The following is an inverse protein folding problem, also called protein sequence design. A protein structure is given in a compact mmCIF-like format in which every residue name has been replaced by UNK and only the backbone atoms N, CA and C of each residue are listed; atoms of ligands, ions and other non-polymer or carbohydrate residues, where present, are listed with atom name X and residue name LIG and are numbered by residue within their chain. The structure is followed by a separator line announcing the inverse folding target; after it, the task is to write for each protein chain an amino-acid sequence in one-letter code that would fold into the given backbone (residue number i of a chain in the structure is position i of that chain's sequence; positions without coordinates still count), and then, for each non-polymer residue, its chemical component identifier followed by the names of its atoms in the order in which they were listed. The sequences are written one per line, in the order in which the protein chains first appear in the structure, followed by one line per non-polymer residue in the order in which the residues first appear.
data_IF_221738068168
#
_entry.id   IF_221738068168
#
_cell.length_a   1.000
_cell.length_b   1.000
_cell.length_c   1.000
_cell.angle_alpha   90.00
_cell.angle_beta   90.00
_cell.angle_gamma   90.00
#
_symmetry.space_group_name_H-M   'P 1'
#
loop_
_entity.id
_entity.type
_entity.pdbx_description
1 polymer ?
#
# COMPACT_ATOMS: atom_id res chain seq x y z
N UNK A 1 -1.38 4.68 15.92
CA UNK A 1 -1.39 5.28 14.93
C UNK A 1 -0.94 4.66 13.57
N UNK A 2 -0.79 4.93 12.79
CA UNK A 2 -0.85 4.23 11.31
C UNK A 2 0.27 5.17 10.75
N UNK A 3 1.18 4.50 10.42
CA UNK A 3 2.95 5.83 9.21
C UNK A 3 2.18 5.84 8.05
N UNK A 4 2.42 7.04 7.22
CA UNK A 4 1.82 6.92 5.94
C UNK A 4 3.17 6.97 5.59
N UNK A 5 4.50 6.40 5.92
CA UNK A 5 6.20 6.17 5.73
C UNK A 5 6.25 5.18 5.79
N UNK A 6 7.13 4.38 4.93
CA UNK A 6 7.58 3.16 4.99
C UNK A 6 9.44 3.60 5.64
N UNK A 7 9.86 3.19 7.00
CA UNK A 7 10.74 3.62 7.56
C UNK A 7 11.55 2.65 7.72
N UNK A 8 10.87 1.30 7.45
CA UNK A 8 12.12 -0.49 7.71
C UNK A 8 12.82 -0.64 6.50
N UNK A 9 13.97 -1.34 6.82
CA UNK A 9 15.17 -1.82 5.69
C UNK A 9 13.78 -2.79 4.36
N UNK A 10 14.06 -2.77 2.76
CA UNK A 10 13.04 -3.16 2.52
C UNK A 10 13.96 -4.81 1.87
N UNK A 11 15.29 -4.58 1.70
CA UNK A 11 15.91 -6.39 1.51
C UNK A 11 15.13 -7.45 2.05
N UNK A 12 15.32 -7.38 3.67
CA UNK A 12 14.08 -8.63 4.24
C UNK A 12 13.14 -9.05 3.76
N UNK A 13 12.18 -7.52 3.30
CA UNK A 13 11.08 -7.80 2.64
C UNK A 13 11.16 -8.47 1.47
N UNK A 14 12.02 -8.06 0.70
CA UNK A 14 11.96 -8.62 -1.20
C UNK A 14 12.90 -9.89 -0.73
N UNK A 15 13.50 -10.34 -0.62
CA UNK A 15 14.51 -11.78 0.20
C UNK A 15 13.32 -12.67 0.78
N UNK A 16 12.10 -12.37 1.41
CA UNK A 16 11.45 -13.37 1.88
C UNK A 16 10.56 -13.49 1.03
N UNK A 17 10.09 -12.79 -0.18
CA UNK A 17 8.85 -12.32 -1.39
C UNK A 17 7.70 -12.37 -0.53
N UNK A 18 7.73 -11.38 0.63
CA UNK A 18 6.90 -10.56 1.85
C UNK A 18 5.51 -10.17 1.07
N UNK A 19 4.44 -10.71 0.61
CA UNK A 19 3.13 -10.07 0.31
C UNK A 19 3.28 -8.86 0.91
N UNK A 20 3.20 -7.50 0.36
CA UNK A 20 2.98 -6.28 0.79
C UNK A 20 1.61 -5.24 -0.03
N UNK A 21 0.60 -4.69 0.49
CA UNK A 21 -0.34 -3.76 -0.14
C UNK A 21 0.03 -2.63 0.83
N UNK A 22 0.39 -1.67 0.24
CA UNK A 22 -0.07 -0.38 0.46
C UNK A 22 -1.13 0.14 0.20
N UNK A 23 -1.64 0.65 1.21
CA UNK A 23 -3.44 1.29 0.65
C UNK A 23 -3.42 2.78 1.84
N UNK A 24 -3.46 3.95 1.24
CA UNK A 24 -3.67 5.33 1.59
C UNK A 24 -3.95 6.29 0.59
N UNK A 25 -4.63 7.41 1.55
CA UNK A 25 -5.34 8.63 0.95
C UNK A 25 -4.45 9.21 0.10
N UNK A 26 -4.90 9.34 -1.14
CA UNK A 26 -4.41 10.52 -2.42
C UNK A 26 -3.75 11.60 -0.88
N UNK A 27 -4.32 12.02 -0.43
CA UNK A 27 -3.94 13.56 0.24
C UNK A 27 -3.89 13.18 2.00
N UNK A 28 -3.31 11.85 2.24
CA UNK A 28 -2.96 11.57 3.53
C UNK A 28 -2.85 12.86 4.61
N UNK A 29 -3.27 13.37 5.32
CA UNK A 29 -2.63 14.82 5.60
C UNK A 29 -1.41 14.65 6.60
N UNK A 30 -0.74 13.82 6.96
CA UNK A 30 0.55 14.09 7.47
C UNK A 30 1.61 14.36 6.47
N UNK A 31 1.56 13.24 5.41
CA UNK A 31 3.19 12.85 4.04
C UNK A 31 2.62 13.11 2.78
N UNK A 32 0.96 12.90 2.69
CA UNK A 32 0.13 12.32 1.21
C UNK A 32 0.74 10.88 1.06
N UNK A 33 0.52 10.80 -0.40
CA UNK A 33 0.67 9.13 -0.85
C UNK A 33 1.99 9.06 -1.55
N UNK A 34 2.85 10.02 -1.54
CA UNK A 34 4.33 10.44 -2.08
C UNK A 34 5.11 9.11 -1.55
N UNK A 35 5.37 9.18 -0.05
CA UNK A 35 6.55 8.13 0.20
C UNK A 35 6.28 6.92 0.33
N UNK A 36 4.84 6.67 -0.39
CA UNK A 36 4.34 4.87 -0.34
C UNK A 36 4.35 4.70 -2.13
N UNK A 37 4.66 6.06 -2.95
CA UNK A 37 4.95 5.92 -3.96
C UNK A 37 6.68 5.25 -4.27
N UNK A 38 7.34 6.22 -3.63
CA UNK A 38 8.38 5.63 -3.36
C UNK A 38 8.95 4.50 -2.47
N UNK A 39 8.85 3.85 -1.62
CA UNK A 39 8.29 3.19 -0.66
C UNK A 39 7.99 1.70 -1.69
N UNK A 40 7.05 1.78 -2.45
CA UNK A 40 6.36 1.19 -3.77
C UNK A 40 7.62 0.76 -4.69
N UNK A 41 8.02 1.98 -5.07
CA UNK A 41 9.14 1.69 -6.13
C UNK A 41 10.75 1.37 -6.17
N UNK A 42 11.09 1.29 -4.01
CA UNK A 42 11.88 0.78 -4.15
C UNK A 42 11.94 -0.63 -4.19
N UNK A 43 10.95 -1.30 -3.71
CA UNK A 43 10.48 -2.66 -3.51
C UNK A 43 10.47 -3.63 -5.04
N UNK A 44 9.47 -2.36 -6.33
CA UNK A 44 9.27 -3.34 -7.29
C UNK A 44 10.75 -3.31 -8.18
N UNK A 45 11.46 -2.51 -7.85
CA UNK A 45 13.10 -2.28 -8.62
C UNK A 45 13.84 -3.94 -8.01
N UNK A 46 13.81 -3.52 -6.55
CA UNK A 46 14.74 -4.52 -5.98
C UNK A 46 13.92 -6.00 -6.24
N UNK A 47 12.70 -6.19 -6.05
CA UNK A 47 12.11 -7.46 -7.34
C UNK A 47 12.61 -7.67 -8.32
N UNK A 48 12.66 -6.66 -9.03
CA UNK A 48 12.79 -6.63 -10.70
C UNK A 48 14.85 -7.14 -10.67
N UNK A 49 15.49 -7.00 -9.90
CA UNK A 49 16.43 -6.85 -9.89
C UNK A 49 17.03 -8.52 -9.37
N UNK A 50 16.00 -8.71 -8.87
CA UNK A 50 16.15 -10.40 -8.24
C UNK A 50 15.76 -11.35 -9.53
N UNK A 51 15.28 -10.34 -10.75
CA UNK A 51 14.64 -11.43 -12.02
C UNK A 51 13.55 -12.13 -11.83
N UNK A 52 12.33 -11.53 -10.86
CA UNK A 52 10.75 -11.74 -11.02
C UNK A 52 10.37 -11.14 -12.16
N UNK A 53 9.41 -11.77 -12.88
CA UNK A 53 8.58 -11.09 -13.74
C UNK A 53 7.44 -10.10 -13.29
N UNK A 54 7.31 -8.93 -13.65
CA UNK A 54 6.75 -7.98 -13.43
C UNK A 54 4.87 -9.10 -12.95
N UNK A 55 4.42 -10.15 -13.72
CA UNK A 55 3.32 -10.43 -13.01
C UNK A 55 3.63 -11.42 -11.88
N UNK A 56 4.67 -11.45 -11.40
CA UNK A 56 5.09 -12.22 -9.81
C UNK A 56 5.31 -11.08 -8.88
N UNK A 57 5.64 -10.05 -9.15
CA UNK A 57 5.81 -8.67 -8.54
C UNK A 57 3.82 -8.15 -8.41
N UNK A 58 3.20 -8.41 -9.42
CA UNK A 58 1.93 -7.92 -9.15
C UNK A 58 0.87 -8.71 -8.20
N UNK A 59 1.51 -9.81 -7.69
CA UNK A 59 0.74 -10.59 -6.89
C UNK A 59 1.45 -10.53 -5.78
N UNK A 60 2.71 -9.94 -5.34
CA UNK A 60 3.34 -9.90 -4.28
C UNK A 60 3.50 -8.53 -3.72
N UNK A 61 3.16 -7.10 -4.59
CA UNK A 61 3.40 -6.09 -4.46
C UNK A 61 2.20 -5.58 -5.07
N UNK A 62 1.13 -4.47 -3.65
CA UNK A 62 0.65 -3.62 -4.49
C UNK A 62 0.29 -2.22 -3.55
N UNK A 63 0.13 -1.34 -4.80
CA UNK A 63 -0.15 0.28 -4.37
C UNK A 63 -1.60 0.74 -4.46
N UNK A 64 -2.34 0.84 -3.78
CA UNK A 64 -3.86 1.21 -3.69
C UNK A 64 -4.01 2.77 -3.00
N UNK A 65 -4.05 3.51 -3.60
CA UNK A 65 -4.35 4.98 -3.87
C UNK A 65 -5.56 5.58 -3.45
N UNK A 66 -6.31 5.46 -2.34
CA UNK A 66 -7.47 6.32 -2.28
C UNK A 66 -8.10 7.71 -2.83
N UNK A 67 -8.54 7.80 -3.52
CA UNK A 67 -8.93 9.46 -4.04
C UNK A 67 -10.23 9.72 -2.90
N UNK A 68 -10.39 11.04 -3.16
CA UNK A 68 -11.29 12.31 -2.08
C UNK A 68 -12.34 11.08 -2.54
N UNK A 69 -12.88 10.38 -4.18
CA UNK A 69 -14.54 9.83 -4.00
C UNK A 69 -14.32 8.35 -3.00
N UNK A 70 -13.22 8.07 -2.70
CA UNK A 70 -13.50 6.84 -1.93
C UNK A 70 -14.18 6.89 -0.75
N UNK A 71 -13.44 7.93 0.11
CA UNK A 71 -14.42 8.72 1.35
C UNK A 71 -15.80 8.91 1.11
N UNK A 72 -16.17 9.18 -0.09
CA UNK A 72 -17.59 10.50 -0.13
C UNK A 72 -18.18 9.70 0.52
N UNK A 73 -19.17 9.99 1.33
CA UNK A 73 -21.21 9.79 1.74
C UNK A 73 -20.13 9.15 2.96
N UNK A 74 -19.15 8.75 3.41
CA UNK A 74 -18.37 8.68 5.14
C UNK A 74 -18.66 9.59 5.95
N UNK A 75 -18.09 9.88 7.35
CA UNK A 75 -17.83 10.34 8.19
C UNK A 75 -16.73 11.05 8.13
N UNK A 76 -15.85 10.25 7.25
CA UNK A 76 -13.89 10.70 7.12
C UNK A 76 -14.23 11.94 6.56
N UNK A 77 -13.68 12.84 7.53
CA UNK A 77 -13.45 14.21 7.42
C UNK A 77 -11.81 14.47 6.45
N UNK A 78 -10.92 13.91 7.05
CA UNK A 78 -9.76 13.79 6.87
C UNK A 78 -8.82 12.31 6.54
N UNK A 79 -8.18 11.98 5.15
CA UNK A 79 -8.23 10.66 4.87
C UNK A 79 -7.42 9.66 5.75
N UNK A 80 -6.17 10.85 6.22
CA UNK A 80 -5.25 9.46 7.34
C UNK A 80 -6.31 9.11 8.61
N UNK A 81 -7.18 9.66 8.83
CA UNK A 81 -8.06 9.22 9.82
C UNK A 81 -9.35 7.72 9.39
N UNK A 82 -8.84 7.90 8.04
CA UNK A 82 -9.69 7.14 7.35
C UNK A 82 -9.30 5.38 7.16
N UNK A 83 -8.11 5.07 8.05
CA UNK A 83 -7.49 3.98 7.63
C UNK A 83 -8.77 2.78 8.05
N UNK A 84 -9.55 3.17 8.92
CA UNK A 84 -10.53 1.91 9.36
C UNK A 84 -11.91 1.38 8.31
N UNK A 85 -11.52 2.07 7.45
CA UNK A 85 -12.11 1.68 6.07
C UNK A 85 -11.50 0.85 5.63
N UNK A 86 -10.15 0.24 5.24
CA UNK A 86 -9.67 -0.28 4.35
C UNK A 86 -9.56 -1.53 5.06
N UNK A 87 -10.28 -1.66 6.62
CA UNK A 87 -10.45 -2.96 7.27
C UNK A 87 -11.77 -3.76 7.24
N UNK A 88 -12.53 -2.81 6.44
CA UNK A 88 -14.23 -3.46 5.63
C UNK A 88 -13.90 -2.87 4.03
N UNK A 89 -13.14 -2.80 3.41
CA UNK A 89 -13.19 -3.29 2.02
C UNK A 89 -12.68 -4.62 1.27
N UNK A 90 -13.58 -5.11 0.51
CA UNK A 90 -14.10 -6.36 0.91
C UNK A 90 -12.81 -6.56 -0.32
N UNK A 91 -12.02 -6.22 -1.05
CA UNK A 91 -10.86 -6.16 -2.47
C UNK A 91 -10.11 -5.89 -1.55
N UNK A 92 -9.88 -5.16 -0.66
CA UNK A 92 -8.43 -4.96 0.53
C UNK A 92 -8.20 -6.41 1.06
N UNK A 93 -9.80 -6.54 2.00
CA UNK A 93 -9.11 -7.71 3.23
C UNK A 93 -9.12 -9.31 2.02
N UNK A 94 -9.96 -9.16 1.20
CA UNK A 94 -10.01 -10.37 0.18
C UNK A 94 -8.64 -10.41 -0.37
N UNK A 95 -7.49 -9.73 -1.16
CA UNK A 95 -6.35 -9.94 -0.95
C UNK A 95 -5.62 -10.08 0.18
N UNK A 96 -5.49 -9.58 1.72
CA UNK A 96 -4.77 -10.11 2.45
C UNK A 96 -5.22 -11.67 2.79
N UNK A 97 -6.34 -11.98 2.60
CA UNK A 97 -6.27 -13.46 3.12
C UNK A 97 -6.82 -14.70 1.99
N UNK A 98 -7.01 -13.83 0.96
CA UNK A 98 -7.11 -14.84 -0.37
C UNK A 98 -6.03 -15.56 -0.89
N UNK A 99 -4.85 -15.56 0.05
CA UNK A 99 -3.51 -16.01 -0.76
C UNK A 99 -3.32 -17.46 -0.26
#
# INVERSE_FOLDING_TARGET
MCSSKWDGVYEPVTEAKTPVYFVIGESDEYYGSEPFKEAYQILYELYAEQGLAKSEIDNLLVLDIKEKNYFAGTKVTYQHGGGYLFCRDEKIMGWLFGH
#
